data_IF_820659805169
#
_entry.id   IF_820659805169
#
_cell.length_a   1.000
_cell.length_b   1.000
_cell.length_c   1.000
_cell.angle_alpha   90.00
_cell.angle_beta   90.00
_cell.angle_gamma   90.00
#
_symmetry.space_group_name_H-M   'P 1'
#
loop_
_entity.id
_entity.type
_entity.pdbx_description
1 polymer ?
#
# COMPACT_ATOMS: atom_id res chain seq x y z
N UNK A 1 -10.55 -25.98 10.45
CA UNK A 1 -10.34 -25.33 9.14
C UNK A 1 -8.92 -24.48 9.18
N UNK A 2 -8.13 -25.42 8.89
CA UNK A 2 -6.36 -25.51 8.32
C UNK A 2 -6.68 -25.54 6.93
N UNK A 3 -6.15 -24.29 6.29
CA UNK A 3 -5.64 -24.65 4.89
C UNK A 3 -4.14 -23.91 4.95
N UNK A 4 -3.50 -24.42 5.19
CA UNK A 4 -1.86 -24.08 5.75
C UNK A 4 -1.25 -23.65 4.02
N UNK A 5 -1.77 -22.96 3.34
CA UNK A 5 -1.18 -22.81 1.93
C UNK A 5 0.09 -22.70 1.78
N UNK A 6 1.18 -23.75 1.36
CA UNK A 6 2.34 -23.32 0.96
C UNK A 6 3.27 -22.16 0.75
N UNK A 7 4.19 -22.00 1.01
CA UNK A 7 4.59 -20.51 1.03
C UNK A 7 4.47 -19.76 -0.34
N UNK A 8 4.52 -20.93 -0.96
CA UNK A 8 4.48 -20.33 -2.74
C UNK A 8 2.87 -19.56 -2.76
N UNK A 9 1.82 -20.44 -2.15
CA UNK A 9 0.35 -19.90 -2.25
C UNK A 9 0.06 -18.21 -1.32
N UNK A 10 0.75 -18.46 -0.84
CA UNK A 10 0.86 -17.07 0.26
C UNK A 10 1.56 -16.01 -0.72
N UNK A 11 2.69 -16.31 -0.93
CA UNK A 11 3.53 -15.19 -1.73
C UNK A 11 2.49 -15.20 -3.04
N UNK A 12 1.83 -16.14 -3.51
CA UNK A 12 1.19 -15.83 -5.15
C UNK A 12 -0.21 -15.16 -4.41
N UNK A 13 -0.49 -15.23 -3.44
CA UNK A 13 -2.11 -14.31 -3.10
C UNK A 13 -1.71 -13.09 -2.68
N UNK A 14 -0.77 -12.74 -2.18
CA UNK A 14 -0.11 -11.51 -1.96
C UNK A 14 0.56 -11.10 -3.24
N UNK A 15 1.07 -11.45 -3.95
CA UNK A 15 1.36 -10.70 -5.52
C UNK A 15 0.11 -10.39 -6.19
N UNK A 16 -1.22 -11.23 -6.16
CA UNK A 16 -2.10 -10.96 -7.27
C UNK A 16 -3.16 -9.96 -6.30
N UNK A 17 -2.91 -9.80 -4.74
CA UNK A 17 -3.52 -8.65 -3.90
C UNK A 17 -3.20 -7.48 -4.43
N UNK A 18 -1.43 -7.31 -4.44
CA UNK A 18 -1.05 -6.10 -5.04
C UNK A 18 -0.94 -5.77 -6.17
N UNK A 19 -0.74 -6.64 -7.41
CA UNK A 19 -1.55 -6.35 -8.82
C UNK A 19 -2.88 -5.52 -8.84
N UNK A 20 -3.61 -6.48 -8.57
CA UNK A 20 -5.12 -5.85 -8.36
C UNK A 20 -5.20 -4.37 -7.37
N UNK A 21 -4.82 -3.79 -6.52
CA UNK A 21 -4.45 -2.76 -6.00
C UNK A 21 -4.08 -1.92 -6.55
N UNK A 22 -2.85 -1.70 -7.67
CA UNK A 22 -1.56 -1.19 -8.16
C UNK A 22 -3.13 -0.86 -9.71
N UNK A 23 -3.73 -2.14 -9.95
CA UNK A 23 -4.55 -1.37 -11.08
C UNK A 23 -5.69 -0.64 -10.78
N UNK A 24 -6.54 -0.78 -9.78
CA UNK A 24 -7.98 -0.36 -9.36
C UNK A 24 -7.40 0.53 -8.28
N UNK A 25 -6.48 1.09 -8.37
CA UNK A 25 -6.01 2.64 -7.23
C UNK A 25 -5.74 3.66 -7.42
N UNK A 26 -6.22 5.01 -7.93
CA UNK A 26 -5.61 6.00 -8.13
C UNK A 26 -4.17 6.22 -7.50
N UNK A 27 -4.25 6.18 -6.11
CA UNK A 27 -3.31 6.55 -5.35
C UNK A 27 -2.13 5.80 -5.17
N UNK A 28 -1.79 4.51 -5.30
CA UNK A 28 -0.74 3.52 -5.92
C UNK A 28 -0.29 4.24 -6.87
N UNK A 29 -0.75 4.37 -7.73
CA UNK A 29 -0.12 5.10 -9.30
C UNK A 29 0.30 6.17 -8.95
N UNK A 30 -0.56 7.02 -8.31
CA UNK A 30 0.60 8.51 -7.36
C UNK A 30 1.82 7.72 -6.83
N UNK A 31 2.23 7.06 -6.08
CA UNK A 31 2.89 6.22 -4.88
C UNK A 31 4.15 5.71 -5.89
N UNK A 32 3.69 5.10 -7.09
CA UNK A 32 4.40 4.60 -7.96
C UNK A 32 5.07 5.18 -8.94
N UNK A 33 4.67 6.28 -9.25
CA UNK A 33 5.19 7.65 -10.09
C UNK A 33 6.47 8.13 -8.55
N UNK A 34 6.10 8.63 -7.45
CA UNK A 34 6.72 9.33 -6.56
C UNK A 34 8.42 8.44 -6.26
N UNK A 35 7.72 7.35 -6.38
CA UNK A 35 8.85 6.59 -6.25
C UNK A 35 9.90 5.89 -7.36
N UNK A 36 9.17 5.95 -8.43
CA UNK A 36 10.36 6.11 -9.75
C UNK A 36 11.24 7.63 -9.31
N UNK A 37 10.53 8.65 -9.26
CA UNK A 37 11.34 9.86 -9.41
C UNK A 37 12.11 10.30 -7.73
N UNK A 38 11.85 9.43 -6.57
CA UNK A 38 12.98 9.46 -5.85
C UNK A 38 14.22 8.70 -6.31
N UNK A 39 14.06 7.39 -7.22
CA UNK A 39 14.94 6.35 -7.91
C UNK A 39 15.41 7.53 -8.89
N UNK A 40 14.85 7.92 -9.51
CA UNK A 40 15.66 9.18 -10.92
C UNK A 40 16.58 10.09 -9.96
N UNK A 41 16.28 10.51 -8.62
CA UNK A 41 16.78 11.53 -7.84
C UNK A 41 18.20 10.98 -7.21
N UNK A 42 17.81 9.80 -6.10
CA UNK A 42 19.10 9.07 -5.54
C UNK A 42 20.43 8.89 -7.06
N UNK A 43 19.71 8.24 -8.23
CA UNK A 43 20.52 8.33 -9.23
C UNK A 43 21.66 9.57 -10.03
N UNK A 44 20.55 10.47 -10.31
CA UNK A 44 21.36 11.71 -10.65
C UNK A 44 22.17 12.36 -9.90
N UNK A 45 21.82 12.13 -8.03
CA UNK A 45 22.48 12.27 -6.98
C UNK A 45 24.03 11.95 -6.76
N UNK A 46 24.32 10.87 -7.26
CA UNK A 46 24.98 9.69 -7.03
C UNK A 46 25.03 9.03 -5.65
N UNK A 47 23.89 8.90 -5.36
CA UNK A 47 23.42 8.77 -3.77
C UNK A 47 24.13 7.76 -2.92
N UNK A 48 25.02 7.71 -1.84
CA UNK A 48 25.22 6.48 -1.01
C UNK A 48 24.42 5.74 -0.89
N UNK A 49 24.77 4.16 -0.20
CA UNK A 49 24.10 2.94 -0.18
C UNK A 49 23.34 2.88 0.73
N UNK A 50 23.56 4.07 1.69
CA UNK A 50 22.51 4.05 3.06
C UNK A 50 21.46 5.22 2.52
N UNK A 51 21.37 6.12 1.25
CA UNK A 51 19.91 7.16 1.33
C UNK A 51 19.24 5.59 0.55
N UNK A 52 19.74 5.14 -0.57
CA UNK A 52 19.25 3.80 -1.33
C UNK A 52 18.35 3.31 0.20
N UNK A 53 18.95 2.47 0.71
CA UNK A 53 18.46 1.82 2.03
C UNK A 53 17.11 2.54 2.70
N UNK A 54 17.45 4.56 2.96
CA UNK A 54 16.74 4.92 3.60
C UNK A 54 15.41 4.73 2.96
N UNK A 55 15.43 5.24 1.39
CA UNK A 55 14.13 5.48 0.27
C UNK A 55 13.59 4.09 0.02
N UNK A 56 14.18 3.85 -0.08
CA UNK A 56 13.55 1.77 0.13
C UNK A 56 13.11 1.38 1.17
N UNK A 57 13.32 1.37 2.42
CA UNK A 57 12.36 1.65 3.31
C UNK A 57 11.11 3.00 3.26
N UNK A 58 11.23 3.66 2.73
CA UNK A 58 10.05 4.77 2.98
C UNK A 58 9.35 4.32 2.52
N UNK A 59 9.56 4.01 0.68
CA UNK A 59 8.48 3.30 -0.27
C UNK A 59 8.14 2.77 0.03
N UNK A 60 8.57 1.19 1.00
CA UNK A 60 7.58 0.14 1.40
C UNK A 60 6.81 0.45 2.47
N UNK A 61 7.04 1.66 3.34
CA UNK A 61 6.06 1.95 4.14
C UNK A 61 4.67 2.12 3.79
N UNK A 62 5.34 3.32 2.63
CA UNK A 62 4.08 4.08 2.03
C UNK A 62 2.93 3.59 1.44
N UNK A 63 3.78 2.02 0.68
CA UNK A 63 3.25 1.47 -0.26
C UNK A 63 2.02 0.40 0.88
N UNK A 64 3.12 0.03 2.26
CA UNK A 64 1.95 -0.46 3.22
C UNK A 64 0.79 0.14 3.62
N UNK A 65 1.11 1.62 3.80
CA UNK A 65 -0.08 1.90 4.86
C UNK A 65 -0.63 2.28 3.80
N UNK A 66 -0.90 2.80 2.74
CA UNK A 66 -1.57 3.00 1.08
C UNK A 66 -2.72 1.33 0.70
N UNK A 67 -1.74 0.37 1.18
CA UNK A 67 -2.62 -0.83 0.53
C UNK A 67 -3.55 -1.47 2.32
N UNK A 68 -3.18 -0.50 3.21
CA UNK A 68 -4.16 -1.22 4.37
C UNK A 68 -5.12 0.10 4.61
N UNK A 69 -4.83 1.21 4.25
CA UNK A 69 -6.19 2.11 3.80
C UNK A 69 -6.83 1.71 2.84
N UNK A 70 -6.92 1.36 1.53
CA UNK A 70 -7.52 0.65 0.55
C UNK A 70 -8.74 -0.53 1.34
N UNK A 71 -7.49 -1.27 2.20
CA UNK A 71 -8.02 -2.53 2.44
C UNK A 71 -9.16 -2.04 3.54
N UNK A 72 -9.01 -1.26 4.76
CA UNK A 72 -9.82 -1.06 5.78
C UNK A 72 -10.72 -0.03 5.10
N UNK A 73 -10.53 1.09 4.06
CA UNK A 73 -12.19 1.39 3.18
C UNK A 73 -13.00 0.39 2.43
N UNK A 74 -12.23 -0.34 1.97
CA UNK A 74 -13.04 -2.00 1.13
C UNK A 74 -14.28 -2.61 2.36
N UNK A 75 -13.14 -2.71 3.47
CA UNK A 75 -14.16 -3.37 4.72
C UNK A 75 -15.23 -2.43 5.35
N UNK A 76 -15.14 -1.61 5.55
CA UNK A 76 -15.66 -0.11 5.83
C UNK A 76 -17.43 -0.38 5.20
N UNK A 77 -16.97 -0.05 3.48
CA UNK A 77 -17.82 -0.15 2.72
C UNK A 77 -18.75 -1.47 2.56
N UNK A 78 -18.22 -2.36 3.00
CA UNK A 78 -18.86 -3.85 3.17
C UNK A 78 -19.90 -4.30 4.02
N UNK A 79 -19.05 -3.91 5.26
CA UNK A 79 -19.68 -3.77 6.89
C UNK A 79 -21.31 -2.49 6.98
N UNK A 80 -20.47 -1.66 6.66
CA UNK A 80 -21.91 -0.48 6.80
C UNK A 80 -21.86 0.20 4.97
N UNK A 81 -22.97 -0.05 4.71
CA UNK A 81 -23.33 0.33 2.72
C UNK A 81 -23.82 1.52 3.34
N UNK A 82 -24.54 1.83 4.45
CA UNK A 82 -25.12 3.03 4.49
C UNK A 82 -24.02 4.14 5.37
N UNK A 83 -24.43 5.73 5.82
CA UNK A 83 -23.69 6.37 6.06
C UNK A 83 -23.79 6.07 7.53
N UNK A 84 -22.50 5.67 8.20
CA UNK A 84 -22.17 6.16 9.44
C UNK A 84 -21.02 6.68 10.13
N UNK A 85 -21.29 7.58 10.93
CA UNK A 85 -20.14 8.78 11.30
C UNK A 85 -19.23 8.10 11.95
N UNK A 86 -19.56 7.15 12.65
CA UNK A 86 -18.05 6.28 13.33
C UNK A 86 -17.69 5.32 12.21
N UNK A 87 -17.92 4.86 11.33
CA UNK A 87 -17.02 4.47 9.95
C UNK A 87 -16.42 5.35 9.56
N UNK A 88 -17.03 6.62 9.27
CA UNK A 88 -16.14 7.82 8.38
C UNK A 88 -14.73 8.35 9.10
N UNK A 89 -14.97 7.94 10.51
CA UNK A 89 -13.71 8.56 11.62
C UNK A 89 -12.59 7.28 11.27
N UNK A 90 -13.21 6.05 11.45
CA UNK A 90 -12.37 5.15 10.68
C UNK A 90 -11.51 5.04 9.53
N UNK A 91 -12.30 5.92 8.95
CA UNK A 91 -11.56 6.35 7.36
C UNK A 91 -10.78 7.13 7.47
N UNK A 92 -11.23 8.40 8.14
CA UNK A 92 -10.52 9.19 8.14
C UNK A 92 -8.77 9.51 8.88
N UNK A 93 -9.07 8.05 10.25
CA UNK A 93 -7.74 7.66 10.68
C UNK A 93 -6.88 6.75 9.89
N UNK A 94 -7.46 6.47 9.09
CA UNK A 94 -6.62 5.38 8.18
C UNK A 94 -5.95 5.79 6.97
N UNK A 95 -6.56 6.84 6.32
CA UNK A 95 -5.96 8.29 5.58
C UNK A 95 -5.24 9.15 5.87
N UNK A 96 -5.25 9.49 7.88
CA UNK A 96 -4.08 9.80 8.15
C UNK A 96 -2.88 9.15 8.41
N UNK A 97 -2.65 7.68 8.50
CA UNK A 97 -1.43 7.11 8.65
C UNK A 97 -1.00 7.13 7.70
#
# INVERSE_FOLDING_TARGET
MSKRGSLWQRSRNALRGLFRAISEEHSLRTELLAALFAVVLLLALRASPLWWALVTVLIAVVFAAELLNTAIENLADRVSPEYDPRIGRVKDFAAAA
#
